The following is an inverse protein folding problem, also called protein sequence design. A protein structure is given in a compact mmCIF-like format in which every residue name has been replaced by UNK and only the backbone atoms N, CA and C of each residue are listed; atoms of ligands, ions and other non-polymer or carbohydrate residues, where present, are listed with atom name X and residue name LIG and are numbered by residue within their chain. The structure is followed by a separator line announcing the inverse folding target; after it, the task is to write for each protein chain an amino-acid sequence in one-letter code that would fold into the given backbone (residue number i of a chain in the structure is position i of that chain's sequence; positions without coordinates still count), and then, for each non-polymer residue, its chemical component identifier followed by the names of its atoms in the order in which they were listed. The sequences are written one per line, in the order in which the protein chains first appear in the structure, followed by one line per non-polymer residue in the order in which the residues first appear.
data_IF_705769262542
#
_entry.id   IF_705769262542
#
_cell.length_a   1.000
_cell.length_b   1.000
_cell.length_c   1.000
_cell.angle_alpha   90.00
_cell.angle_beta   90.00
_cell.angle_gamma   90.00
#
_symmetry.space_group_name_H-M   'P 1'
#
loop_
_entity.id
_entity.type
_entity.pdbx_description
1 polymer ?
#
# COMPACT_ATOMS: atom_id res chain seq x y z
N UNK A 1 9.55 -24.22 -17.47
CA UNK A 1 9.68 -23.57 -18.26
C UNK A 1 8.90 -22.13 -17.72
N UNK A 2 9.88 -20.61 -17.90
CA UNK A 2 8.97 -19.32 -17.37
C UNK A 2 8.03 -19.05 -18.60
N UNK A 3 6.82 -19.17 -18.27
CA UNK A 3 6.02 -18.28 -19.23
C UNK A 3 5.03 -16.81 -19.06
N UNK A 4 5.30 -15.74 -19.53
CA UNK A 4 4.98 -14.54 -19.65
C UNK A 4 3.12 -14.70 -19.76
N UNK A 5 2.72 -14.37 -19.14
CA UNK A 5 0.73 -13.95 -19.43
C UNK A 5 1.11 -12.38 -18.65
N UNK A 6 -0.37 -11.73 -19.65
CA UNK A 6 -1.08 -10.67 -19.54
C UNK A 6 -1.68 -10.64 -18.01
N UNK A 7 -0.91 -9.40 -17.40
CA UNK A 7 -2.17 -8.98 -16.21
C UNK A 7 -3.44 -8.31 -16.12
N UNK A 8 -2.47 -7.14 -16.93
CA UNK A 8 -3.48 -6.54 -17.80
C UNK A 8 -2.98 -5.49 -18.89
N UNK A 9 -4.26 -4.81 -19.42
CA UNK A 9 -3.58 -3.45 -20.04
C UNK A 9 -4.54 -2.36 -20.10
N UNK A 10 -4.02 -1.38 -20.44
CA UNK A 10 -4.38 -0.20 -19.95
C UNK A 10 -4.16 0.76 -21.24
N UNK A 11 -4.85 1.76 -21.69
CA UNK A 11 -4.78 2.81 -22.53
C UNK A 11 -4.90 4.08 -21.55
N UNK A 12 -4.07 5.06 -21.94
CA UNK A 12 -3.96 6.47 -21.50
C UNK A 12 -2.73 7.31 -22.10
N UNK A 13 -2.77 8.82 -21.83
CA UNK A 13 -1.46 9.79 -22.42
C UNK A 13 -0.83 9.45 -20.85
N UNK A 14 0.36 9.26 -21.34
CA UNK A 14 1.63 8.78 -20.29
C UNK A 14 2.45 9.86 -20.41
N UNK A 15 2.78 10.19 -21.78
CA UNK A 15 3.93 11.63 -21.94
C UNK A 15 3.25 13.11 -22.44
N UNK A 16 1.97 13.20 -22.32
CA UNK A 16 1.27 14.30 -21.75
C UNK A 16 0.95 14.94 -23.38
N UNK A 17 0.91 14.35 -24.33
CA UNK A 17 1.03 14.78 -25.84
C UNK A 17 -0.15 14.73 -26.46
N UNK A 18 -1.57 14.40 -25.67
CA UNK A 18 -2.97 14.17 -25.94
C UNK A 18 -3.22 12.54 -26.48
N UNK A 19 -2.41 11.57 -27.39
CA UNK A 19 -2.23 10.95 -27.94
C UNK A 19 -1.98 9.28 -26.69
N UNK A 20 -3.35 8.58 -26.40
CA UNK A 20 -3.40 7.61 -25.95
C UNK A 20 -1.98 6.37 -26.07
N UNK A 21 -1.30 6.12 -25.56
CA UNK A 21 -0.67 4.98 -25.16
C UNK A 21 -1.38 3.49 -24.73
N UNK A 22 -0.95 2.46 -25.20
CA UNK A 22 -1.19 0.96 -25.09
C UNK A 22 0.14 0.56 -23.97
N UNK A 23 -0.50 0.32 -22.52
CA UNK A 23 0.14 -0.22 -21.71
C UNK A 23 0.02 -1.66 -21.06
N UNK A 24 0.95 -2.64 -21.51
CA UNK A 24 0.52 -3.62 -21.19
C UNK A 24 1.83 -3.97 -20.05
N UNK A 25 1.05 -4.59 -18.52
CA UNK A 25 1.84 -5.58 -17.64
C UNK A 25 1.96 -7.10 -18.38
N UNK A 26 2.94 -7.46 -17.99
CA UNK A 26 3.06 -8.85 -17.97
C UNK A 26 3.34 -9.48 -16.55
N UNK A 27 3.37 -10.54 -16.13
CA UNK A 27 3.66 -11.75 -15.58
C UNK A 27 4.63 -12.21 -15.80
N UNK A 28 5.97 -12.88 -15.26
CA UNK A 28 6.52 -14.20 -16.09
C UNK A 28 6.92 -15.17 -14.98
N UNK A 29 5.54 -16.64 -14.95
CA UNK A 29 5.68 -17.61 -13.55
C UNK A 29 6.56 -18.46 -13.86
N UNK A 30 7.21 -18.82 -13.30
CA UNK A 30 8.00 -20.59 -13.10
C UNK A 30 6.75 -21.72 -13.28
N UNK A 31 6.15 -21.56 -12.50
CA UNK A 31 4.61 -22.25 -12.22
C UNK A 31 3.60 -21.87 -12.99
N UNK A 32 2.90 -22.65 -14.03
CA UNK A 32 1.72 -22.49 -14.38
C UNK A 32 0.54 -22.42 -13.48
N UNK A 33 -0.14 -21.31 -13.76
CA UNK A 33 -1.80 -21.10 -13.07
C UNK A 33 -1.71 -20.58 -11.15
N UNK A 34 0.29 -19.98 -11.16
CA UNK A 34 0.40 -19.89 -10.14
C UNK A 34 -0.14 -18.04 -9.97
N UNK A 35 -0.53 -17.50 -9.01
CA UNK A 35 -0.84 -16.26 -9.08
C UNK A 35 0.75 -15.62 -8.53
N UNK A 36 1.86 -16.04 -8.39
CA UNK A 36 2.48 -15.52 -7.84
C UNK A 36 3.65 -15.21 -9.35
N UNK A 37 4.74 -13.78 -9.49
CA UNK A 37 5.17 -13.88 -10.51
C UNK A 37 6.45 -13.84 -9.90
N UNK A 38 7.55 -14.02 -10.61
CA UNK A 38 8.87 -13.89 -10.27
C UNK A 38 9.65 -12.85 -10.71
N UNK A 39 9.24 -12.14 -11.74
CA UNK A 39 9.39 -10.82 -12.51
C UNK A 39 8.52 -10.43 -13.32
N UNK A 40 8.49 -8.81 -13.77
CA UNK A 40 7.28 -8.51 -13.92
C UNK A 40 7.84 -7.87 -15.36
N UNK A 41 7.36 -7.51 -16.42
CA UNK A 41 7.63 -6.55 -17.66
C UNK A 41 6.44 -5.85 -17.88
N UNK A 42 6.67 -4.85 -18.60
CA UNK A 42 5.84 -3.29 -18.78
C UNK A 42 6.22 -2.84 -20.26
N UNK A 43 5.61 -3.16 -21.42
CA UNK A 43 5.19 -2.97 -22.59
C UNK A 43 4.15 -1.53 -22.73
N UNK A 44 4.95 -0.63 -23.34
CA UNK A 44 4.42 0.73 -23.61
C UNK A 44 4.13 0.70 -25.11
N UNK A 45 3.04 0.44 -25.81
CA UNK A 45 3.34 0.90 -27.44
C UNK A 45 2.42 2.16 -27.75
N UNK A 46 2.89 2.87 -28.77
CA UNK A 46 2.47 4.41 -29.20
C UNK A 46 2.70 4.23 -30.86
N UNK A 47 2.01 4.61 -31.45
CA UNK A 47 1.83 4.47 -33.24
C UNK A 47 2.46 3.15 -33.67
N UNK A 48 2.30 2.60 -33.34
CA UNK A 48 2.89 1.27 -33.75
C UNK A 48 4.86 0.99 -33.22
N UNK A 49 5.25 2.00 -32.37
CA UNK A 49 6.23 2.28 -31.39
C UNK A 49 6.47 0.89 -30.32
N UNK A 50 7.12 0.35 -29.70
CA UNK A 50 6.89 -0.76 -28.92
C UNK A 50 8.15 -0.39 -28.20
N UNK A 51 8.04 -0.57 -26.75
CA UNK A 51 9.10 -0.21 -26.18
C UNK A 51 9.01 -1.40 -24.64
N UNK A 52 9.77 -2.02 -24.45
CA UNK A 52 9.64 -2.95 -23.33
C UNK A 52 10.57 -2.81 -22.10
N UNK A 53 10.16 -2.95 -20.88
CA UNK A 53 10.78 -2.17 -19.12
C UNK A 53 10.29 -3.50 -18.81
N UNK A 54 11.85 -4.48 -17.97
CA UNK A 54 11.75 -5.32 -17.36
C UNK A 54 11.85 -4.73 -15.93
N UNK A 55 10.43 -4.84 -14.49
CA UNK A 55 10.68 -4.91 -13.44
C UNK A 55 11.19 -5.81 -12.69
N UNK A 56 12.09 -5.81 -11.55
CA UNK A 56 12.66 -7.25 -10.88
C UNK A 56 11.86 -6.80 -10.05
N UNK A 57 10.89 -7.30 -9.99
CA UNK A 57 9.92 -7.22 -8.64
C UNK A 57 8.97 -8.55 -8.70
N UNK A 58 9.47 -9.27 -7.58
CA UNK A 58 8.17 -10.61 -7.63
C UNK A 58 7.31 -10.33 -6.38
N UNK A 59 5.77 -11.28 -6.78
CA UNK A 59 4.76 -11.39 -5.76
C UNK A 59 4.04 -11.64 -6.45
N UNK A 60 2.63 -11.41 -5.98
CA UNK A 60 1.57 -11.76 -5.74
C UNK A 60 0.30 -10.91 -6.67
N UNK A 61 -0.83 -10.88 -7.04
CA UNK A 61 -2.14 -10.37 -7.42
C UNK A 61 -1.67 -8.53 -7.64
N UNK A 62 -0.73 -8.71 -9.00
CA UNK A 62 -0.50 -7.51 -9.60
C UNK A 62 -1.25 -6.90 -10.02
N UNK A 63 -1.84 -5.01 -10.45
CA UNK A 63 -2.56 -4.72 -10.86
C UNK A 63 -1.65 -3.78 -11.83
N UNK A 64 -2.45 -2.79 -12.69
CA UNK A 64 -1.51 -1.71 -13.46
C UNK A 64 -3.09 -0.85 -13.48
N UNK A 65 -2.64 0.42 -12.79
CA UNK A 65 -3.58 1.88 -13.30
C UNK A 65 -2.58 2.96 -14.00
N UNK A 66 -3.32 3.43 -14.88
CA UNK A 66 -2.70 4.95 -14.99
C UNK A 66 -4.10 6.20 -14.31
N UNK A 67 -3.12 6.43 -13.42
CA UNK A 67 -3.69 7.77 -12.92
C UNK A 67 -2.89 9.31 -12.89
N UNK A 68 -3.52 10.44 -13.07
CA UNK A 68 -2.86 11.53 -13.02
C UNK A 68 -2.73 11.79 -11.43
N UNK A 69 -1.51 11.46 -10.94
CA UNK A 69 -1.60 11.79 -9.19
C UNK A 69 -0.43 12.84 -8.98
N UNK A 70 0.29 12.90 -10.17
CA UNK A 70 1.38 14.33 -10.34
C UNK A 70 0.55 15.65 -10.46
N UNK A 71 -1.09 15.32 -10.88
CA UNK A 71 -2.00 16.81 -11.28
C UNK A 71 -0.72 17.42 -12.32
N UNK A 72 -0.37 16.73 -13.56
CA UNK A 72 -0.07 16.86 -14.43
C UNK A 72 -0.74 17.05 -16.09
N UNK A 73 -0.15 17.02 -17.07
CA UNK A 73 -0.66 16.70 -18.27
C UNK A 73 -0.50 15.38 -18.50
N UNK A 74 -0.17 14.73 -17.87
CA UNK A 74 -0.09 13.12 -17.98
C UNK A 74 -0.56 12.22 -16.96
N UNK A 75 -0.62 10.74 -17.41
CA UNK A 75 -0.93 9.60 -16.65
C UNK A 75 0.17 9.11 -15.84
N UNK A 76 0.40 8.69 -14.57
CA UNK A 76 1.45 8.45 -13.98
C UNK A 76 1.04 6.54 -14.26
N UNK A 77 2.00 5.41 -14.79
CA UNK A 77 2.01 4.27 -14.08
C UNK A 77 1.94 3.78 -13.07
N UNK A 78 1.07 3.56 -11.81
CA UNK A 78 0.69 2.86 -10.51
C UNK A 78 0.71 1.53 -10.99
N UNK A 79 1.85 0.20 -10.52
CA UNK A 79 1.96 -0.94 -10.28
C UNK A 79 2.27 -1.47 -9.04
N UNK A 80 0.37 -1.77 -8.62
CA UNK A 80 0.58 -2.85 -6.99
C UNK A 80 0.25 -3.90 -6.81
N UNK A 81 0.79 -4.65 -5.93
CA UNK A 81 1.00 -5.94 -5.79
C UNK A 81 0.87 -6.66 -4.25
N UNK A 82 1.25 -7.65 -3.81
CA UNK A 82 1.67 -8.12 -2.71
C UNK A 82 2.54 -9.02 -2.59
N UNK A 83 3.52 -8.82 -1.89
CA UNK A 83 4.33 -9.87 -1.21
C UNK A 83 4.82 -11.20 -0.90
N UNK A 84 2.94 -11.38 0.09
CA UNK A 84 2.53 -12.40 0.44
C UNK A 84 0.64 -12.99 -0.23
N UNK A 85 0.65 -13.99 -0.09
CA UNK A 85 -0.78 -14.33 -0.56
C UNK A 85 -2.20 -13.93 0.47
N UNK A 86 -1.39 -13.60 1.58
CA UNK A 86 -2.16 -13.32 2.88
C UNK A 86 -1.32 -12.46 3.79
N UNK A 87 -1.99 -11.96 4.29
CA UNK A 87 -1.94 -10.39 5.62
C UNK A 87 -0.09 -9.71 4.82
N UNK A 88 0.03 -9.96 3.64
CA UNK A 88 1.22 -9.31 3.14
C UNK A 88 1.42 -8.37 2.79
N UNK A 89 2.44 -7.29 2.99
CA UNK A 89 2.86 -5.79 2.28
C UNK A 89 2.58 -5.87 1.11
N UNK A 90 1.82 -4.50 0.76
CA UNK A 90 1.62 -3.79 -0.58
C UNK A 90 3.03 -3.53 -1.09
N UNK A 91 2.86 -4.19 -2.45
CA UNK A 91 3.56 -3.58 -3.71
C UNK A 91 3.80 -2.42 -4.03
N UNK A 92 4.50 -1.11 -4.34
CA UNK A 92 3.70 -0.35 -5.08
C UNK A 92 5.31 0.21 -5.30
N UNK A 93 5.21 0.55 -7.13
CA UNK A 93 5.57 1.13 -7.80
C UNK A 93 4.70 2.20 -8.72
N UNK A 94 5.56 3.55 -8.57
CA UNK A 94 4.40 4.61 -9.67
C UNK A 94 5.84 4.95 -10.38
N UNK A 95 5.64 5.22 -11.94
CA UNK A 95 6.72 5.46 -12.79
C UNK A 95 5.76 7.07 -13.32
N UNK A 96 7.21 7.89 -13.66
CA UNK A 96 6.69 8.90 -14.58
C UNK A 96 7.44 8.35 -15.60
N UNK A 97 6.86 8.42 -17.11
CA UNK A 97 7.12 8.44 -18.73
C UNK A 97 7.48 9.88 -19.31
N UNK A 98 8.60 10.23 -19.69
CA UNK A 98 9.09 11.15 -19.80
C UNK A 98 10.53 11.03 -20.41
N UNK A 99 10.83 11.96 -21.66
CA UNK A 99 11.83 11.65 -22.70
C UNK A 99 11.96 10.44 -23.10
N UNK A 100 11.22 9.63 -23.29
CA UNK A 100 11.51 8.06 -23.81
C UNK A 100 11.78 7.04 -22.38
N UNK A 101 12.05 7.80 -21.75
CA UNK A 101 12.57 6.80 -20.30
C UNK A 101 11.25 6.49 -19.19
N UNK A 102 11.23 5.36 -18.87
CA UNK A 102 10.57 5.12 -17.53
C UNK A 102 11.59 5.40 -16.13
N UNK A 103 10.63 6.11 -15.14
CA UNK A 103 11.47 6.80 -13.99
C UNK A 103 10.70 6.26 -12.84
N UNK A 104 11.19 5.49 -11.88
CA UNK A 104 10.60 5.57 -10.42
C UNK A 104 10.59 6.59 -9.98
N UNK A 105 9.30 7.19 -9.62
CA UNK A 105 9.72 8.53 -8.45
C UNK A 105 8.98 7.93 -6.92
N UNK A 106 7.91 7.06 -7.14
CA UNK A 106 7.50 6.40 -5.78
C UNK A 106 7.77 5.06 -5.66
N UNK A 107 8.14 4.35 -4.39
CA UNK A 107 7.66 2.36 -4.21
C UNK A 107 7.43 2.47 -2.96
N UNK A 108 7.67 0.99 -2.46
CA UNK A 108 6.73 0.80 -1.53
C UNK A 108 7.60 0.87 0.17
N UNK A 109 9.01 1.35 -0.19
CA UNK A 109 9.85 1.86 0.81
C UNK A 109 9.78 3.06 1.08
N UNK A 110 10.03 3.80 -0.22
CA UNK A 110 9.21 5.31 0.30
C UNK A 110 7.86 5.71 1.13
N UNK A 111 7.04 4.53 0.65
CA UNK A 111 5.68 5.15 1.36
C UNK A 111 5.73 4.09 3.06
N UNK A 112 6.58 2.77 2.98
CA UNK A 112 6.76 2.71 4.32
C UNK A 112 7.76 3.71 5.33
N UNK A 113 8.82 4.06 4.81
CA UNK A 113 9.42 4.96 5.51
C UNK A 113 8.80 6.44 5.95
N UNK A 114 7.72 6.79 4.62
CA UNK A 114 7.17 7.80 5.47
C UNK A 114 6.31 7.38 6.48
N UNK A 115 5.41 6.49 6.17
CA UNK A 115 4.32 6.08 7.15
C UNK A 115 4.73 5.36 8.17
N UNK A 116 5.39 5.95 9.36
CA UNK A 116 5.57 5.19 10.58
C UNK A 116 4.95 5.75 11.50
N UNK A 117 4.48 4.82 12.30
CA UNK A 117 3.89 4.59 13.93
C UNK A 117 4.37 3.69 14.05
N UNK A 118 4.28 4.19 15.54
CA UNK A 118 4.47 3.35 16.69
C UNK A 118 3.09 2.88 18.34
N UNK A 119 3.34 1.60 18.09
CA UNK A 119 2.36 1.44 19.24
C UNK A 119 2.68 0.89 20.49
N UNK A 120 1.70 1.06 21.45
CA UNK A 120 2.24 0.74 22.98
C UNK A 120 1.10 0.21 23.35
N UNK A 121 0.90 -0.80 24.85
CA UNK A 121 -0.03 -0.70 25.57
C UNK A 121 0.21 0.51 26.62
N UNK A 122 -1.37 0.67 26.95
CA UNK A 122 -1.64 1.21 28.43
C UNK A 122 -2.65 0.77 29.06
N UNK A 123 -2.43 1.02 30.34
CA UNK A 123 -3.14 0.92 31.59
C UNK A 123 -4.95 0.86 31.46
N UNK A 124 -5.70 0.10 31.38
CA UNK A 124 -7.05 0.11 31.44
C UNK A 124 -7.49 -0.21 29.93
N UNK A 125 -7.06 -1.59 29.59
CA UNK A 125 -6.69 -2.31 28.48
C UNK A 125 -7.47 -1.15 27.00
N UNK A 126 -6.25 -0.37 26.89
CA UNK A 126 -5.81 0.69 25.60
C UNK A 126 -4.97 0.38 25.50
N UNK A 127 -4.48 0.88 24.39
CA UNK A 127 -3.21 1.03 22.94
C UNK A 127 -3.38 2.52 22.50
N UNK A 128 -2.31 3.00 23.01
CA UNK A 128 -1.65 4.20 22.17
C UNK A 128 -1.24 3.65 21.02
N UNK A 129 -1.75 4.44 19.50
CA UNK A 129 -0.59 4.69 18.36
C UNK A 129 -0.29 6.32 18.20
N UNK A 130 0.80 6.60 17.72
CA UNK A 130 1.86 7.43 17.56
C UNK A 130 2.19 7.42 15.96
N UNK A 131 1.18 8.19 15.25
CA UNK A 131 2.16 8.36 14.22
C UNK A 131 3.04 9.78 13.52
N UNK A 132 4.19 9.68 13.34
CA UNK A 132 4.99 10.26 12.79
C UNK A 132 4.89 11.48 11.88
N UNK A 133 4.10 11.28 11.31
CA UNK A 133 3.90 12.16 10.51
C UNK A 133 2.09 12.83 10.50
N UNK A 134 1.99 14.13 11.11
CA UNK A 134 1.26 15.15 11.28
C UNK A 134 0.74 15.36 12.85
N UNK A 135 1.57 14.06 13.79
CA UNK A 135 1.93 14.18 15.19
C UNK A 135 0.48 13.98 15.65
N UNK A 136 -0.24 13.01 14.85
CA UNK A 136 -1.12 12.06 15.92
C UNK A 136 -0.79 10.93 16.66
N UNK A 137 -1.79 11.18 17.66
CA UNK A 137 -2.17 10.64 18.38
C UNK A 137 -3.72 9.42 18.82
N UNK A 138 -3.24 8.14 18.65
CA UNK A 138 -4.97 7.56 18.79
C UNK A 138 -4.78 6.70 20.18
N UNK A 139 -6.08 6.77 20.70
CA UNK A 139 -6.39 5.40 21.34
C UNK A 139 -7.01 4.30 21.04
N UNK A 140 -6.89 3.10 21.13
CA UNK A 140 -8.28 1.80 21.17
C UNK A 140 -8.31 1.35 22.48
N UNK A 141 -9.64 1.68 22.61
CA UNK A 141 -10.11 1.04 23.78
C UNK A 141 -10.32 -0.37 23.35
N UNK A 142 -10.19 -1.55 24.43
CA UNK A 142 -10.10 -2.86 24.26
C UNK A 142 -11.24 -3.73 25.21
N UNK A 143 -11.44 -2.74 25.57
CA UNK A 143 -12.56 -3.53 26.68
C UNK A 143 -13.65 -4.15 25.95
N UNK A 144 -14.02 -4.15 24.75
CA UNK A 144 -14.80 -5.09 24.14
C UNK A 144 -14.32 -6.18 23.74
N UNK A 145 -12.86 -6.56 23.43
CA UNK A 145 -12.39 -7.66 23.46
C UNK A 145 -12.41 -8.79 24.66
N UNK A 146 -12.15 -10.06 24.04
CA UNK A 146 -12.27 -11.41 24.76
C UNK A 146 -11.31 -11.21 26.13
N UNK A 147 -11.66 -11.24 27.60
CA UNK A 147 -11.40 -11.35 28.63
C UNK A 147 -9.96 -12.18 28.37
N UNK A 148 -10.29 -13.52 27.95
CA UNK A 148 -8.91 -14.25 28.20
C UNK A 148 -7.53 -14.05 27.37
N UNK A 149 -7.78 -12.99 26.36
CA UNK A 149 -6.66 -12.49 25.33
C UNK A 149 -6.46 -11.66 25.96
N UNK A 150 -6.65 -10.54 26.92
CA UNK A 150 -6.06 -9.73 27.55
C UNK A 150 -5.62 -10.06 28.63
N UNK A 151 -6.23 -11.21 29.19
CA UNK A 151 -4.92 -12.04 30.18
C UNK A 151 -3.04 -11.67 29.93
N UNK A 152 -3.11 -12.14 28.35
CA UNK A 152 -1.79 -12.31 27.63
C UNK A 152 -0.94 -10.97 28.07
N UNK A 153 -1.72 -10.13 27.70
CA UNK A 153 -0.89 -8.47 27.65
C UNK A 153 -1.10 -7.68 28.85
N UNK A 154 -2.08 -8.17 29.86
CA UNK A 154 -2.57 -6.98 30.80
C UNK A 154 -2.39 -8.15 32.19
N UNK A 155 -2.08 -7.35 33.19
CA UNK A 155 -2.24 -7.79 34.87
C UNK A 155 -3.76 -7.86 34.91
N UNK A 156 -3.76 -8.50 36.28
CA UNK A 156 -5.32 -7.93 37.16
C UNK A 156 -5.84 -6.76 37.43
N UNK A 157 -4.53 -5.83 37.54
CA UNK A 157 -4.88 -4.48 37.52
C UNK A 157 -4.96 -3.61 36.56
N UNK A 158 -4.70 -4.27 35.35
CA UNK A 158 -5.27 -3.89 34.06
C UNK A 158 -3.74 -3.24 33.50
N UNK A 159 -2.72 -3.61 34.04
CA UNK A 159 -1.38 -2.76 33.50
C UNK A 159 -0.44 -3.93 32.69
N UNK A 160 -0.07 -3.03 31.80
CA UNK A 160 0.35 -4.03 30.82
C UNK A 160 1.84 -4.95 31.31
N UNK A 161 1.91 -6.02 31.00
CA UNK A 161 3.17 -7.04 31.67
C UNK A 161 4.60 -6.62 30.58
N UNK A 162 4.72 -5.88 30.11
CA UNK A 162 5.60 -4.92 29.51
C UNK A 162 6.54 -6.29 28.16
N UNK A 163 5.82 -7.35 28.36
CA UNK A 163 6.67 -8.61 27.45
C UNK A 163 6.43 -8.07 25.68
N UNK A 164 5.49 -7.72 25.38
CA UNK A 164 5.57 -7.29 23.95
C UNK A 164 4.78 -6.21 23.36
N UNK A 165 5.03 -5.30 22.64
CA UNK A 165 4.02 -4.14 22.17
C UNK A 165 3.67 -4.88 21.32
N UNK A 166 2.30 -3.95 20.39
CA UNK A 166 1.48 -3.97 19.51
C UNK A 166 2.49 -3.32 18.37
N UNK A 167 2.10 -3.36 16.94
CA UNK A 167 2.82 -3.02 15.90
C UNK A 167 2.24 -2.55 14.75
N UNK A 168 2.65 -1.50 14.55
CA UNK A 168 1.65 -1.26 13.08
C UNK A 168 2.62 -1.77 11.99
N UNK A 169 2.01 -2.55 11.08
CA UNK A 169 2.62 -2.91 9.87
C UNK A 169 3.01 -1.78 8.89
N UNK A 170 3.78 -2.40 8.13
CA UNK A 170 4.45 -1.80 6.39
C UNK A 170 2.93 -1.95 6.14
N UNK A 171 2.54 -0.70 4.83
CA UNK A 171 1.27 -0.53 4.12
C UNK A 171 0.81 -2.34 3.81
N UNK A 172 -0.21 -2.17 3.53
CA UNK A 172 -0.72 -3.74 3.26
C UNK A 172 -1.69 -3.67 2.01
N UNK A 173 -2.19 -2.68 2.15
CA UNK A 173 -3.59 -1.91 1.00
C UNK A 173 -3.22 -0.68 0.57
N UNK A 174 -3.29 -0.45 -0.73
CA UNK A 174 -3.20 0.32 -1.62
C UNK A 174 -4.36 0.55 -2.80
N UNK A 175 -4.79 1.85 -2.65
CA UNK A 175 -6.03 2.19 -3.69
C UNK A 175 -5.45 3.60 -4.31
N UNK A 176 -5.16 3.96 -6.14
CA UNK A 176 -5.66 4.68 -6.38
C UNK A 176 -7.17 5.52 -5.70
N UNK A 177 -7.69 6.76 -5.42
CA UNK A 177 -8.67 7.22 -5.14
C UNK A 177 -8.68 9.01 -5.79
N UNK A 178 -9.66 8.95 -6.40
CA UNK A 178 -10.42 10.65 -6.63
C UNK A 178 -10.88 11.11 -5.48
N UNK A 179 -9.80 12.20 -4.72
CA UNK A 179 -11.04 13.19 -3.29
C UNK A 179 -11.96 14.11 -4.35
N UNK A 180 -12.90 14.12 -3.66
CA UNK A 180 -13.72 15.09 -4.37
C UNK A 180 -13.13 16.60 -4.12
N UNK A 181 -12.73 17.07 -3.93
CA UNK A 181 -11.94 18.32 -3.33
C UNK A 181 -10.84 18.36 -4.62
N UNK A 182 -10.57 17.47 -5.38
CA UNK A 182 -8.79 17.52 -6.45
C UNK A 182 -9.82 16.73 -7.85
N UNK A 183 -9.10 17.41 -8.71
CA UNK A 183 -9.26 16.57 -10.17
C UNK A 183 -8.04 15.42 -10.49
N UNK A 184 -6.81 15.71 -9.46
CA UNK A 184 -6.03 13.82 -9.62
C UNK A 184 -6.39 13.51 -8.21
N UNK A 185 -5.66 12.31 -8.68
CA UNK A 185 -5.67 11.31 -7.66
C UNK A 185 -4.64 11.29 -6.41
N UNK A 186 -4.89 11.01 -5.86
CA UNK A 186 -4.41 10.25 -4.27
C UNK A 186 -4.56 9.09 -3.66
N UNK A 187 -3.26 8.49 -2.78
CA UNK A 187 -3.13 7.05 -2.88
C UNK A 187 -3.61 6.81 -1.28
N UNK A 188 -4.74 6.02 -1.20
CA UNK A 188 -5.24 5.37 -0.51
C UNK A 188 -5.08 4.51 0.11
N UNK A 189 -3.93 4.87 1.46
CA UNK A 189 -3.15 2.90 2.60
C UNK A 189 -3.59 2.64 3.64
N UNK A 190 -3.81 1.98 3.92
CA UNK A 190 -3.96 1.18 5.13
C UNK A 190 -2.69 0.63 5.78
N UNK A 191 -2.50 0.62 6.90
CA UNK A 191 -1.65 -0.27 7.60
C UNK A 191 -2.65 -1.11 8.88
N UNK A 192 -2.31 -1.98 9.36
CA UNK A 192 -2.87 -2.89 10.51
C UNK A 192 -1.91 -2.67 11.62
N UNK A 193 -2.72 -2.66 12.33
CA UNK A 193 -2.49 -2.25 13.87
C UNK A 193 -2.88 -3.78 14.88
N UNK A 194 -1.39 -4.48 15.38
CA UNK A 194 -1.28 -5.86 14.93
C UNK A 194 -1.13 -6.04 16.86
N UNK A 195 -1.90 -6.72 17.67
CA UNK A 195 -1.54 -7.18 19.00
C UNK A 195 -0.33 -8.47 19.15
N UNK A 196 -0.96 -8.95 20.43
CA UNK A 196 0.18 -10.30 20.72
C UNK A 196 0.55 -11.04 18.99
N UNK A 197 -0.38 -11.19 18.15
CA UNK A 197 0.06 -12.17 16.92
C UNK A 197 -0.84 -11.44 16.07
N UNK A 198 0.34 -11.91 14.58
CA UNK A 198 -0.22 -11.30 12.87
C UNK A 198 -1.52 -11.52 12.82
N UNK A 199 -2.42 -12.65 13.52
CA UNK A 199 -3.68 -12.78 13.56
C UNK A 199 -4.68 -11.95 14.15
N UNK A 200 -4.08 -11.01 15.25
CA UNK A 200 -4.67 -10.28 15.90
C UNK A 200 -4.70 -8.80 15.52
N UNK A 201 -5.59 -8.27 15.10
CA UNK A 201 -5.73 -7.14 14.16
C UNK A 201 -6.79 -6.41 15.25
N UNK A 202 -6.06 -5.67 15.54
CA UNK A 202 -7.60 -4.58 16.85
C UNK A 202 -7.64 -3.01 16.45
N UNK A 203 -6.95 -2.74 14.65
CA UNK A 203 -7.59 -1.65 14.10
C UNK A 203 -6.71 -1.55 12.85
N UNK A 204 -6.91 -0.88 12.08
CA UNK A 204 -5.84 -0.04 10.87
C UNK A 204 -5.59 1.50 11.35
N UNK A 205 -4.59 1.72 10.74
CA UNK A 205 -4.26 3.62 10.17
C UNK A 205 -4.67 3.32 8.50
N UNK A 206 -5.69 4.52 8.22
CA UNK A 206 -5.81 4.63 7.12
C UNK A 206 -5.40 6.21 6.98
N UNK A 207 -4.25 6.34 5.94
CA UNK A 207 -3.95 7.22 5.50
C UNK A 207 -4.35 7.54 3.82
N UNK A 208 -4.58 9.59 3.76
CA UNK A 208 -4.52 9.46 2.22
C UNK A 208 -4.07 10.02 1.89
N UNK A 209 -2.83 10.08 0.45
CA UNK A 209 -1.40 10.65 0.64
C UNK A 209 -1.81 11.17 -0.77
N UNK A 210 -1.08 12.75 -0.69
CA UNK A 210 -0.50 13.32 -2.06
C UNK A 210 1.01 12.97 -2.44
N UNK A 211 1.20 12.90 -3.96
CA UNK A 211 2.52 12.84 -4.39
C UNK A 211 2.82 14.02 -5.19
N UNK A 212 3.90 14.49 -4.94
CA UNK A 212 4.70 15.63 -5.49
C UNK A 212 5.41 15.50 -6.71
N UNK A 213 5.50 15.95 -7.82
CA UNK A 213 6.10 16.08 -9.15
C UNK A 213 8.23 15.30 -8.86
N UNK A 214 8.02 16.31 -7.26
CA UNK A 214 9.52 15.87 -7.09
C UNK A 214 9.58 14.37 -6.33
N UNK A 215 8.34 13.72 -6.13
CA UNK A 215 8.41 12.54 -5.32
C UNK A 215 8.22 12.70 -3.81
N UNK A 216 8.34 13.65 -2.61
CA UNK A 216 7.65 14.40 -1.96
C UNK A 216 5.87 13.52 -1.86
N UNK A 217 6.05 12.80 -0.72
CA UNK A 217 4.83 12.32 -0.31
C UNK A 217 4.19 13.22 0.65
N UNK A 218 2.82 13.67 0.53
CA UNK A 218 2.17 14.54 1.57
C UNK A 218 1.36 13.64 1.99
N UNK A 219 1.23 13.06 3.51
CA UNK A 219 -0.04 12.96 4.23
C UNK A 219 -1.33 13.82 4.38
N UNK A 220 -1.90 14.29 3.82
CA UNK A 220 -3.08 14.93 3.54
C UNK A 220 -4.23 14.28 4.88
N UNK A 221 -4.62 13.37 4.77
CA UNK A 221 -5.50 13.31 6.44
C UNK A 221 -5.34 10.98 6.35
N UNK A 222 -5.44 11.65 8.08
CA UNK A 222 -4.92 10.18 8.41
C UNK A 222 -5.87 9.67 9.50
N UNK A 223 -6.58 8.26 9.28
CA UNK A 223 -7.69 8.18 10.56
C UNK A 223 -7.51 6.60 11.41
N UNK A 224 -7.88 6.62 12.22
CA UNK A 224 -7.58 5.45 13.35
C UNK A 224 -9.34 4.32 12.71
N UNK A 225 -9.08 3.19 11.73
CA UNK A 225 -10.32 2.54 11.87
C UNK A 225 -9.94 1.22 12.43
N UNK A 226 -11.26 1.24 13.19
CA UNK A 226 -11.64 0.13 14.22
C UNK A 226 -12.30 -1.04 13.28
N UNK A 227 -12.07 -1.84 13.81
CA UNK A 227 -12.35 -3.60 12.69
C UNK A 227 -13.55 -4.22 13.81
N UNK A 228 -14.81 -4.49 13.32
CA UNK A 228 -15.50 -5.11 14.13
C UNK A 228 -15.15 -6.35 14.44
N UNK A 229 -15.26 -7.20 15.27
CA UNK A 229 -14.43 -8.74 15.58
C UNK A 229 -16.25 -9.18 15.46
N UNK A 230 -16.19 -10.13 13.97
CA UNK A 230 -17.11 -10.60 14.17
C UNK A 230 -16.80 -12.33 14.81
N UNK A 231 -18.05 -12.08 16.04
CA UNK A 231 -17.91 -13.65 16.85
C UNK A 231 -17.43 -14.52 16.03
N UNK A 232 -16.92 -15.21 16.27
CA UNK A 232 -16.92 -16.69 15.83
C UNK A 232 -17.33 -17.37 16.24
#
# INVERSE_FOLDING_TARGET
MYRAVIIDTQFGDIDGDLICEKIILKGIQEIENSPFMNKLQLVIEKEGDKKIYDINIKGYFFNLYLVNILNNNSQEILITGQYSKSRGYAITRIFKYENNKLKVIVDDKDLSSKLKCKARYLSGYKVEVKCENGNKTYTIDLNNNLEDYLDIVYDKYQSPLNEEEPTVSAPNTIYPIIVSSNNYYSLQIQQRIIGVSNSDVIGAIQSILEIKENGEINVKQQYLLLMDREPV
#
